data_IF_097735218057
#
_entry.id   IF_097735218057
#
_cell.length_a   1.000
_cell.length_b   1.000
_cell.length_c   1.000
_cell.angle_alpha   90.00
_cell.angle_beta   90.00
_cell.angle_gamma   90.00
#
_symmetry.space_group_name_H-M   'P 1'
#
loop_
_entity.id
_entity.type
_entity.pdbx_description
1 polymer ?
#
# COMPACT_ATOMS: atom_id res chain seq x y z
N UNK A 1 -19.24 4.94 -30.08
CA UNK A 1 -17.80 5.54 -30.26
C UNK A 1 -17.03 6.49 -30.47
N UNK A 2 -16.43 7.10 -30.33
CA UNK A 2 -16.11 8.23 -31.08
C UNK A 2 -14.61 8.13 -32.14
N UNK A 3 -14.88 8.14 -33.41
CA UNK A 3 -14.04 7.57 -34.70
C UNK A 3 -12.38 8.08 -34.09
N UNK A 4 -11.59 7.87 -34.50
CA UNK A 4 -9.99 7.88 -34.58
C UNK A 4 -9.70 9.41 -34.60
N UNK A 5 -10.40 9.95 -35.74
CA UNK A 5 -10.35 11.21 -36.66
C UNK A 5 -10.55 12.44 -35.04
N UNK A 6 -12.25 12.30 -34.68
CA UNK A 6 -12.95 12.96 -33.81
C UNK A 6 -12.00 13.20 -32.49
N UNK A 7 -11.18 11.83 -31.82
CA UNK A 7 -10.44 11.85 -30.84
C UNK A 7 -9.23 12.69 -31.40
N UNK A 8 -8.62 12.83 -32.53
CA UNK A 8 -7.77 13.46 -33.04
C UNK A 8 -7.87 15.02 -32.68
N UNK A 9 -9.19 15.70 -33.72
CA UNK A 9 -9.71 16.76 -33.70
C UNK A 9 -9.97 17.18 -32.06
N UNK A 10 -10.78 16.63 -31.50
CA UNK A 10 -10.80 16.89 -29.76
C UNK A 10 -9.53 17.58 -29.51
N UNK A 11 -8.76 16.49 -29.44
CA UNK A 11 -6.72 16.61 -28.64
C UNK A 11 -6.60 18.10 -29.79
N UNK A 12 -6.46 18.37 -30.75
CA UNK A 12 -5.75 19.32 -31.43
C UNK A 12 -6.13 20.66 -30.64
N UNK A 13 -8.34 20.54 -30.57
CA UNK A 13 -8.42 21.51 -30.39
C UNK A 13 -8.58 22.10 -28.56
N UNK A 14 -8.37 21.21 -28.14
CA UNK A 14 -8.13 20.94 -26.41
C UNK A 14 -6.42 21.84 -26.18
N UNK A 15 -5.55 21.22 -26.47
CA UNK A 15 -4.40 21.84 -27.17
C UNK A 15 -4.43 23.08 -27.51
N UNK A 16 -5.01 23.79 -27.75
CA UNK A 16 -4.94 25.09 -27.90
C UNK A 16 -5.61 25.90 -26.98
N UNK A 17 -6.72 25.46 -26.50
CA UNK A 17 -7.60 26.02 -25.44
C UNK A 17 -6.76 25.76 -23.99
N UNK A 18 -5.87 24.28 -24.04
CA UNK A 18 -4.53 24.22 -22.76
C UNK A 18 -3.59 25.36 -22.65
N UNK A 19 -3.14 25.68 -24.04
CA UNK A 19 -2.00 26.45 -24.32
C UNK A 19 -3.09 28.10 -23.85
N UNK A 20 -3.60 28.72 -23.80
CA UNK A 20 -4.38 29.49 -23.53
C UNK A 20 -4.77 30.02 -21.97
N UNK A 21 -4.77 28.40 -21.17
CA UNK A 21 -4.60 28.33 -19.70
C UNK A 21 -6.19 27.49 -19.65
N UNK A 22 -6.60 27.37 -20.40
CA UNK A 22 -7.77 25.88 -20.02
C UNK A 22 -7.52 25.08 -19.10
N UNK A 23 -7.65 24.85 -17.64
CA UNK A 23 -7.39 24.16 -16.74
C UNK A 23 -7.88 22.59 -17.50
N UNK A 24 -9.64 22.55 -17.34
CA UNK A 24 -10.10 21.47 -17.96
C UNK A 24 -9.84 20.64 -19.44
N UNK A 25 -9.51 22.26 -20.28
CA UNK A 25 -8.92 21.00 -21.43
C UNK A 25 -7.48 20.52 -20.86
N UNK A 26 -6.58 21.37 -20.55
CA UNK A 26 -5.18 20.79 -19.91
C UNK A 26 -5.82 19.09 -18.95
N UNK A 27 -6.40 19.31 -18.28
CA UNK A 27 -6.89 17.90 -17.23
C UNK A 27 -7.48 17.17 -18.34
N UNK A 28 -7.93 17.39 -19.07
CA UNK A 28 -8.88 16.35 -20.48
C UNK A 28 -7.50 15.94 -21.03
N UNK A 29 -6.52 16.95 -21.80
CA UNK A 29 -5.28 16.07 -22.76
C UNK A 29 -4.18 15.20 -21.42
N UNK A 30 -4.41 15.75 -20.20
CA UNK A 30 -3.47 14.71 -19.82
C UNK A 30 -4.45 13.14 -19.69
N UNK A 31 -5.14 13.51 -18.88
CA UNK A 31 -6.23 12.01 -19.21
C UNK A 31 -5.93 11.20 -20.32
N UNK A 32 -6.27 11.69 -21.86
CA UNK A 32 -6.05 12.04 -22.57
C UNK A 32 -4.77 10.91 -23.50
N UNK A 33 -3.81 11.31 -22.90
CA UNK A 33 -2.33 10.83 -23.30
C UNK A 33 -2.11 9.63 -21.48
N UNK A 34 -2.99 9.61 -20.87
CA UNK A 34 -2.38 8.63 -19.94
C UNK A 34 -3.02 7.64 -20.33
N UNK A 35 -4.49 7.27 -20.93
CA UNK A 35 -5.28 6.31 -21.04
C UNK A 35 -5.33 5.90 -22.46
N UNK A 36 -6.17 7.19 -23.43
CA UNK A 36 -6.13 7.07 -25.39
C UNK A 36 -4.84 6.68 -25.91
N UNK A 37 -5.16 6.82 -27.25
CA UNK A 37 -3.71 6.32 -28.39
C UNK A 37 -3.40 8.43 -29.28
N UNK A 38 -2.27 8.46 -29.47
CA UNK A 38 -0.99 7.66 -28.74
C UNK A 38 -0.97 7.99 -27.23
N UNK A 39 -0.66 6.96 -26.67
CA UNK A 39 -0.21 6.70 -25.26
C UNK A 39 0.98 7.73 -24.72
N UNK A 40 1.25 8.53 -23.99
CA UNK A 40 2.39 8.86 -23.14
C UNK A 40 2.38 9.64 -21.98
N UNK A 41 3.00 8.94 -21.46
CA UNK A 41 3.57 9.41 -19.53
C UNK A 41 4.03 10.71 -19.82
N UNK A 42 4.91 11.19 -20.52
CA UNK A 42 5.24 12.29 -20.39
C UNK A 42 4.53 13.74 -20.62
N UNK A 43 3.67 13.71 -21.78
CA UNK A 43 2.72 14.45 -22.56
C UNK A 43 1.59 14.55 -21.43
N UNK A 44 1.35 13.07 -20.67
CA UNK A 44 0.30 13.21 -19.46
C UNK A 44 0.83 14.01 -18.75
N UNK A 45 1.90 13.68 -17.86
CA UNK A 45 2.42 14.13 -17.03
C UNK A 45 2.73 15.49 -16.93
N UNK A 46 2.95 16.62 -18.47
CA UNK A 46 3.35 18.04 -18.42
C UNK A 46 1.50 18.14 -18.18
N UNK A 47 0.61 18.09 -19.34
CA UNK A 47 -0.54 18.37 -19.28
C UNK A 47 -1.26 18.33 -17.63
N UNK A 48 -1.14 17.64 -17.05
CA UNK A 48 -1.67 17.07 -15.43
C UNK A 48 -1.25 18.23 -14.71
N UNK A 49 0.42 18.18 -14.96
CA UNK A 49 1.04 18.97 -14.28
C UNK A 49 0.55 20.57 -14.22
N UNK A 50 0.30 21.06 -15.11
CA UNK A 50 0.00 22.37 -15.59
C UNK A 50 -1.71 22.36 -14.95
N UNK A 51 -2.69 21.60 -15.14
CA UNK A 51 -4.08 21.67 -14.27
C UNK A 51 -4.01 21.79 -12.69
N UNK A 52 -3.11 20.77 -12.61
CA UNK A 52 -2.76 20.09 -10.79
C UNK A 52 -1.98 21.77 -10.17
N UNK A 53 -1.25 22.36 -10.54
CA UNK A 53 -0.91 23.43 -10.13
C UNK A 53 -1.75 25.19 -10.26
N UNK A 54 -2.48 24.63 -11.23
CA UNK A 54 -3.91 25.55 -11.01
C UNK A 54 -4.97 24.89 -10.46
N UNK A 55 -5.10 23.95 -9.53
CA UNK A 55 -6.03 23.84 -8.74
C UNK A 55 -6.73 22.61 -8.94
N UNK A 56 -6.80 22.06 -10.26
CA UNK A 56 -7.63 21.22 -10.47
C UNK A 56 -7.66 19.71 -9.67
N UNK A 57 -8.00 19.33 -9.23
CA UNK A 57 -8.40 18.48 -8.10
C UNK A 57 -7.84 17.05 -8.88
N UNK A 58 -8.92 16.53 -10.13
CA UNK A 58 -8.71 15.33 -10.66
C UNK A 58 -7.55 15.29 -11.51
N UNK A 59 -6.58 16.21 -11.70
CA UNK A 59 -5.36 16.32 -12.30
C UNK A 59 -4.28 15.97 -11.58
N UNK A 60 -4.56 16.70 -9.63
CA UNK A 60 -3.71 16.41 -8.93
C UNK A 60 -3.62 14.92 -8.42
N UNK A 61 -4.86 13.73 -8.56
CA UNK A 61 -4.65 12.58 -8.59
C UNK A 61 -4.42 11.89 -9.34
N UNK A 62 -4.27 11.99 -10.96
CA UNK A 62 -4.27 11.40 -11.68
C UNK A 62 -2.42 11.67 -11.82
N UNK A 63 -2.24 13.12 -11.48
CA UNK A 63 -0.50 13.06 -11.74
C UNK A 63 0.05 12.44 -10.37
N UNK A 64 -0.61 12.34 -9.23
CA UNK A 64 0.36 11.68 -7.90
C UNK A 64 0.41 10.55 -8.41
N UNK A 65 -0.83 9.49 -8.63
CA UNK A 65 -1.09 8.51 -9.42
C UNK A 65 0.54 8.12 -10.68
N UNK A 66 0.68 9.02 -11.34
CA UNK A 66 1.45 8.62 -12.58
C UNK A 66 2.89 9.03 -11.75
N UNK A 67 3.17 9.72 -11.24
CA UNK A 67 4.41 10.39 -10.41
C UNK A 67 4.60 8.70 -9.38
N UNK A 68 3.73 8.31 -8.53
CA UNK A 68 3.64 7.72 -7.49
C UNK A 68 4.71 6.32 -8.35
N UNK A 69 3.46 5.71 -9.59
CA UNK A 69 3.84 4.88 -10.46
C UNK A 69 5.53 4.89 -11.02
N UNK A 70 6.00 5.97 -11.10
CA UNK A 70 7.04 6.36 -11.61
C UNK A 70 8.23 6.61 -10.23
N UNK A 71 7.96 5.91 -9.12
CA UNK A 71 8.31 6.16 -8.02
C UNK A 71 8.91 7.83 -7.85
N UNK A 72 8.68 8.75 -8.56
CA UNK A 72 8.81 10.22 -8.37
C UNK A 72 8.76 10.63 -7.25
N UNK A 73 9.60 11.26 -6.55
CA UNK A 73 9.34 11.85 -4.98
C UNK A 73 8.33 12.73 -4.82
N UNK A 74 7.94 13.43 -6.01
CA UNK A 74 6.68 14.76 -6.24
C UNK A 74 5.65 14.00 -5.53
N UNK A 75 4.94 12.76 -6.16
CA UNK A 75 4.11 12.40 -5.72
C UNK A 75 3.53 12.27 -4.30
N UNK A 76 3.99 12.22 -3.26
CA UNK A 76 4.17 12.85 -1.88
C UNK A 76 3.11 14.01 -1.71
N UNK A 77 3.89 15.15 -2.60
CA UNK A 77 3.15 16.66 -2.39
C UNK A 77 1.56 16.18 -2.91
N UNK A 78 1.42 16.10 -4.47
CA UNK A 78 0.50 15.48 -4.90
C UNK A 78 -0.88 14.93 -4.32
N UNK A 79 -0.15 13.75 -3.78
CA UNK A 79 -0.86 12.94 -2.68
C UNK A 79 -1.48 13.68 -1.33
N UNK A 80 -0.46 14.04 -0.79
CA UNK A 80 -0.63 15.14 0.54
C UNK A 80 -1.71 15.82 0.11
N UNK A 81 -2.22 16.54 -0.58
CA UNK A 81 -2.49 17.90 -0.80
C UNK A 81 -4.23 17.25 -1.36
N UNK A 82 -4.58 15.94 -1.67
CA UNK A 82 -5.59 15.49 -1.66
C UNK A 82 -6.08 14.59 -0.60
N UNK A 83 -4.75 13.93 0.29
CA UNK A 83 -5.44 13.18 1.58
C UNK A 83 -5.77 13.99 2.27
N UNK A 84 -5.36 15.53 2.38
CA UNK A 84 -5.85 16.30 3.26
C UNK A 84 -7.40 17.06 3.30
N UNK A 85 -7.62 16.65 1.76
CA UNK A 85 -9.09 16.75 1.29
C UNK A 85 -9.63 15.67 1.36
N UNK A 86 -9.46 14.60 1.86
CA UNK A 86 -10.67 13.10 2.54
C UNK A 86 -10.51 12.22 1.47
N UNK A 87 -9.25 12.43 -0.11
CA UNK A 87 -9.37 11.73 -1.03
C UNK A 87 -8.76 10.18 -0.54
N UNK A 88 -9.35 8.94 -0.47
CA UNK A 88 -9.00 7.97 0.22
C UNK A 88 -7.82 6.93 -0.54
N UNK A 89 -8.15 7.33 -2.31
CA UNK A 89 -6.98 6.76 -2.64
C UNK A 89 -6.01 7.28 -2.87
N UNK A 90 -6.28 8.59 -2.91
CA UNK A 90 -4.81 9.43 -2.61
C UNK A 90 -4.36 9.55 -1.09
N UNK A 91 -5.24 9.25 0.02
CA UNK A 91 -4.42 8.45 0.99
C UNK A 91 -3.60 7.22 1.32
N UNK A 92 -4.35 6.49 0.71
CA UNK A 92 -3.60 5.14 0.46
C UNK A 92 -2.49 5.44 -0.28
N UNK A 93 -1.84 5.77 -1.41
CA UNK A 93 -1.16 5.75 -2.36
C UNK A 93 0.39 6.89 -1.51
N UNK A 94 -0.38 7.50 -0.84
CA UNK A 94 0.39 8.59 0.15
C UNK A 94 0.90 7.63 1.27
N UNK A 95 0.62 6.48 1.62
CA UNK A 95 1.02 5.35 2.93
C UNK A 95 1.99 4.91 2.35
N UNK A 96 1.44 4.10 0.77
CA UNK A 96 2.46 3.54 0.27
C UNK A 96 3.68 4.02 0.10
N UNK A 97 3.78 5.39 -0.68
CA UNK A 97 4.89 6.04 -0.66
C UNK A 97 5.83 6.37 0.48
N UNK A 98 4.83 6.41 1.50
CA UNK A 98 5.79 7.07 2.99
C UNK A 98 6.33 5.51 3.51
N UNK A 99 5.76 4.31 3.41
CA UNK A 99 6.52 3.56 4.18
C UNK A 99 7.52 2.47 2.66
N UNK A 100 7.77 3.00 1.32
CA UNK A 100 8.59 2.20 0.50
C UNK A 100 10.11 3.49 0.13
N UNK A 101 9.58 4.95 -0.04
CA UNK A 101 10.28 5.42 -0.82
C UNK A 101 11.47 6.22 0.34
N UNK A 102 12.47 6.71 0.17
CA UNK A 102 13.03 7.28 1.30
C UNK A 102 13.04 8.65 0.92
N UNK A 103 12.48 9.48 2.50
CA UNK A 103 12.79 8.98 3.45
C UNK A 103 11.56 8.49 4.17
N UNK A 104 11.94 7.55 4.79
CA UNK A 104 10.66 6.58 5.05
C UNK A 104 9.99 6.98 6.49
N UNK A 105 8.53 7.09 6.55
CA UNK A 105 7.82 7.62 7.68
C UNK A 105 6.44 7.05 8.16
N UNK A 106 6.61 5.88 8.78
CA UNK A 106 5.75 5.23 9.33
C UNK A 106 4.83 5.76 10.11
N UNK A 107 5.02 6.36 11.12
CA UNK A 107 3.81 7.22 11.52
C UNK A 107 3.21 8.13 11.06
N UNK A 108 3.72 8.93 9.98
CA UNK A 108 2.68 9.56 9.22
C UNK A 108 1.94 8.47 8.40
N UNK A 109 2.49 7.38 7.59
CA UNK A 109 1.60 6.10 6.90
C UNK A 109 0.51 5.30 7.76
N UNK A 110 1.03 5.64 9.22
CA UNK A 110 -0.06 5.07 10.36
C UNK A 110 -1.51 6.34 10.49
N UNK A 111 -0.61 7.37 10.63
CA UNK A 111 -1.98 8.95 10.58
C UNK A 111 -2.74 8.84 9.49
N UNK A 112 -2.47 8.46 8.26
CA UNK A 112 -2.61 8.69 7.31
C UNK A 112 -3.75 7.09 6.78
N UNK A 113 -3.57 6.16 7.20
CA UNK A 113 -4.10 4.93 7.26
C UNK A 113 -5.09 5.22 7.92
N UNK A 114 -5.47 5.86 9.29
CA UNK A 114 -6.75 5.58 10.02
C UNK A 114 -7.27 6.45 8.98
N UNK A 115 -7.26 7.27 8.38
CA UNK A 115 -8.18 8.30 7.99
C UNK A 115 -8.67 7.47 6.48
N UNK A 116 -8.58 6.35 6.30
CA UNK A 116 -9.16 5.70 4.79
C UNK A 116 -10.21 5.09 5.37
N UNK A 117 -11.25 5.48 4.51
CA UNK A 117 -12.64 5.04 4.88
C UNK A 117 -12.98 3.36 4.20
N UNK A 118 -12.02 3.53 3.33
CA UNK A 118 -11.99 1.80 2.42
C UNK A 118 -11.43 0.79 3.59
N UNK A 119 -12.15 0.01 4.14
CA UNK A 119 -11.37 -0.80 5.22
C UNK A 119 -10.28 -1.72 3.89
N UNK A 120 -10.90 -1.93 2.80
CA UNK A 120 -10.26 -3.09 2.17
C UNK A 120 -8.32 -2.49 2.36
N UNK A 121 -8.52 -0.74 1.63
CA UNK A 121 -7.51 -0.52 1.43
C UNK A 121 -6.47 -0.08 3.06
N UNK A 122 -7.30 0.31 3.86
CA UNK A 122 -6.97 0.55 5.29
C UNK A 122 -6.58 -0.17 5.44
N UNK A 123 -6.69 -2.21 5.93
CA UNK A 123 -5.92 -3.12 5.92
C UNK A 123 -4.93 -3.45 5.17
N UNK A 124 -4.74 -3.16 3.98
CA UNK A 124 -4.01 -3.85 3.10
C UNK A 124 -2.68 -2.83 3.56
N UNK A 125 -3.03 -1.61 3.88
CA UNK A 125 -1.94 -0.49 4.37
C UNK A 125 -1.35 -0.49 5.41
N UNK A 126 -2.26 -0.83 6.29
CA UNK A 126 -1.67 -1.26 8.00
C UNK A 126 -0.76 -2.40 8.05
N UNK A 127 -1.29 -3.76 7.48
CA UNK A 127 -0.39 -4.49 6.74
C UNK A 127 1.08 -4.51 6.42
N UNK A 128 0.92 -3.49 5.11
CA UNK A 128 2.08 -3.27 4.92
C UNK A 128 3.37 -2.81 6.16
N UNK A 129 2.66 -1.69 6.71
CA UNK A 129 3.71 -0.48 7.51
C UNK A 129 3.96 -1.37 8.80
N UNK A 130 3.34 -2.73 8.85
CA UNK A 130 3.71 -3.47 9.88
C UNK A 130 4.69 -4.38 9.88
N UNK A 131 4.90 -5.10 8.30
CA UNK A 131 5.97 -5.78 8.26
C UNK A 131 7.18 -5.07 7.22
N UNK A 132 6.81 -3.31 7.18
CA UNK A 132 8.24 -2.62 6.87
C UNK A 132 8.99 -2.62 8.46
N UNK A 133 8.09 -1.65 8.96
CA UNK A 133 8.50 -2.02 10.84
C UNK A 133 9.07 -2.95 11.54
N UNK A 134 8.96 -4.22 11.27
CA UNK A 134 9.56 -5.06 12.07
C UNK A 134 10.95 -5.58 11.01
N UNK A 135 10.79 -5.37 10.06
CA UNK A 135 12.30 -5.87 8.68
C UNK A 135 13.02 -4.35 9.08
N UNK A 136 12.61 -3.11 9.78
CA UNK A 136 13.40 -1.88 10.09
C UNK A 136 14.35 -1.88 11.63
N UNK A 137 12.87 -2.84 12.66
CA UNK A 137 13.33 -3.30 13.94
C UNK A 137 14.05 -4.03 14.21
N UNK A 138 14.06 -5.02 13.51
CA UNK A 138 14.83 -6.67 13.23
C UNK A 138 15.50 -6.77 12.27
N UNK A 139 16.78 -5.51 12.74
CA UNK A 139 18.02 -5.50 11.67
C UNK A 139 18.96 -6.97 11.64
N UNK A 140 20.42 -6.68 11.34
CA UNK A 140 20.86 -8.22 11.55
C UNK A 140 21.66 -8.41 12.47
N UNK A 141 20.55 -8.83 13.65
CA UNK A 141 20.86 -9.44 15.08
C UNK A 141 20.22 -10.85 14.81
N UNK A 142 19.93 -11.33 14.10
CA UNK A 142 19.58 -12.90 14.12
C UNK A 142 21.01 -13.62 13.41
N UNK A 143 21.76 -14.10 14.23
CA UNK A 143 22.31 -15.14 14.65
C UNK A 143 21.65 -16.28 14.96
N UNK A 144 20.20 -17.03 14.30
CA UNK A 144 18.78 -17.42 14.81
C UNK A 144 19.98 -18.69 14.82
N UNK A 145 20.33 -18.98 16.42
CA UNK A 145 20.12 -20.42 16.18
C UNK A 145 18.54 -20.93 15.93
N UNK A 146 18.12 -21.57 14.98
CA UNK A 146 16.82 -22.49 15.17
C UNK A 146 17.02 -23.85 15.22
N UNK A 147 16.75 -23.56 16.55
CA UNK A 147 16.16 -24.94 17.72
C UNK A 147 15.35 -24.96 17.90
N UNK A 148 14.26 -25.66 17.31
CA UNK A 148 12.82 -26.34 17.58
C UNK A 148 12.20 -26.87 16.02
N UNK A 149 12.51 -27.99 15.70
CA UNK A 149 11.88 -29.04 15.29
C UNK A 149 10.72 -29.00 16.06
N UNK A 150 9.40 -28.86 15.19
CA UNK A 150 8.03 -28.94 16.08
C UNK A 150 7.76 -30.30 16.47
N UNK A 151 6.90 -30.89 17.95
CA UNK A 151 6.79 -32.14 18.08
C UNK A 151 4.86 -31.59 18.38
N UNK A 152 4.83 -32.76 17.28
CA UNK A 152 3.50 -32.79 17.26
C UNK A 152 2.66 -33.62 18.85
N UNK A 153 1.86 -33.29 19.46
CA UNK A 153 1.00 -33.90 20.31
C UNK A 153 -0.31 -33.84 20.20
N UNK A 154 -1.19 -35.09 19.86
CA UNK A 154 -2.74 -35.40 20.21
C UNK A 154 -2.52 -35.39 21.44
N UNK A 155 -3.90 -34.49 21.74
CA UNK A 155 -4.94 -34.64 22.50
C UNK A 155 -6.24 -34.48 22.35
N UNK A 156 -7.16 -35.53 23.60
CA UNK A 156 -8.81 -35.43 23.27
C UNK A 156 -9.32 -34.31 22.32
N UNK A 157 -8.97 -32.78 22.25
CA UNK A 157 -9.78 -32.28 21.73
C UNK A 157 -9.37 -32.12 20.42
N UNK A 158 -7.73 -31.91 19.94
CA UNK A 158 -7.34 -31.83 18.68
C UNK A 158 -5.95 -31.90 18.48
N UNK A 159 -5.10 -31.29 17.39
CA UNK A 159 -3.97 -31.28 16.99
C UNK A 159 -3.09 -30.12 17.95
N UNK A 160 -2.47 -30.50 18.64
CA UNK A 160 -1.68 -29.27 19.59
C UNK A 160 -0.42 -29.18 19.13
N UNK A 161 0.42 -27.72 18.49
CA UNK A 161 1.67 -27.79 18.36
C UNK A 161 2.48 -26.54 19.13
N UNK A 162 3.41 -27.27 19.93
CA UNK A 162 4.41 -26.40 20.65
C UNK A 162 5.67 -25.88 20.00
N UNK A 163 6.15 -24.73 20.04
CA UNK A 163 7.59 -24.32 19.92
C UNK A 163 7.99 -23.34 20.96
N UNK A 164 9.19 -23.54 21.88
CA UNK A 164 9.79 -22.80 22.37
C UNK A 164 10.43 -21.33 21.20
N UNK A 165 10.02 -20.44 21.48
CA UNK A 165 10.33 -18.97 20.70
C UNK A 165 11.55 -18.37 21.65
N UNK A 166 12.55 -17.92 21.25
CA UNK A 166 13.52 -16.72 21.88
C UNK A 166 13.71 -15.95 21.47
N UNK A 167 13.14 -14.93 21.90
CA UNK A 167 13.34 -13.46 21.26
C UNK A 167 14.11 -12.53 22.45
N UNK A 168 15.04 -11.81 22.15
CA UNK A 168 15.99 -11.21 22.64
C UNK A 168 16.41 -11.46 24.09
N UNK A 169 16.81 -12.81 23.95
CA UNK A 169 17.41 -13.78 25.13
C UNK A 169 15.96 -14.33 25.99
N UNK A 170 14.65 -13.84 25.75
CA UNK A 170 14.33 -14.87 26.60
C UNK A 170 13.36 -15.61 26.06
N UNK A 171 13.08 -16.69 26.37
CA UNK A 171 12.75 -18.09 25.82
C UNK A 171 10.71 -18.02 26.25
N UNK A 172 10.01 -18.04 25.11
CA UNK A 172 8.38 -17.88 25.79
C UNK A 172 7.64 -18.95 24.70
N UNK A 173 7.44 -20.40 25.35
CA UNK A 173 6.78 -21.39 24.92
C UNK A 173 5.21 -21.09 24.61
N UNK A 174 5.54 -21.07 22.88
CA UNK A 174 3.84 -21.11 22.45
C UNK A 174 3.56 -22.02 21.87
N UNK A 175 2.28 -22.13 22.05
CA UNK A 175 1.42 -23.06 22.08
C UNK A 175 0.36 -23.40 20.93
N UNK A 176 -0.41 -23.62 19.92
CA UNK A 176 -1.19 -23.53 19.04
C UNK A 176 -2.15 -24.62 18.89
N UNK A 177 -3.51 -24.51 19.25
CA UNK A 177 -4.73 -25.40 19.62
C UNK A 177 -5.07 -25.42 17.94
N UNK A 178 -5.65 -26.64 17.31
CA UNK A 178 -6.06 -26.67 15.94
C UNK A 178 -7.66 -27.12 16.11
N UNK A 179 -8.51 -26.47 15.95
CA UNK A 179 -10.11 -27.11 16.64
C UNK A 179 -10.47 -27.14 14.93
N UNK A 180 -10.87 -28.38 15.05
CA UNK A 180 -11.57 -28.97 13.19
C UNK A 180 -12.91 -28.30 12.61
N UNK A 181 -12.66 -27.43 11.50
CA UNK A 181 -13.75 -26.77 10.73
C UNK A 181 -13.10 -25.61 10.08
N UNK A 182 -12.08 -25.25 9.63
CA UNK A 182 -11.71 -24.87 8.58
C UNK A 182 -10.43 -25.34 7.54
N UNK A 183 -10.88 -25.74 6.15
CA UNK A 183 -9.36 -25.90 5.79
C UNK A 183 -8.52 -25.57 5.55
N UNK A 184 -7.55 -25.48 6.13
CA UNK A 184 -5.91 -25.58 5.78
C UNK A 184 -5.35 -26.85 5.86
N UNK A 185 -4.45 -26.67 4.07
CA UNK A 185 -3.92 -27.67 3.77
C UNK A 185 -3.32 -28.65 4.82
N UNK A 186 -3.09 -29.47 4.69
CA UNK A 186 -2.44 -30.28 6.44
C UNK A 186 -0.92 -30.46 5.75
N UNK A 187 -0.34 -29.72 6.99
CA UNK A 187 0.47 -29.38 7.25
C UNK A 187 1.26 -28.65 8.18
N UNK A 188 2.63 -29.17 8.67
CA UNK A 188 2.94 -27.85 10.08
C UNK A 188 2.64 -26.75 9.76
N UNK A 189 1.84 -25.62 10.39
CA UNK A 189 1.19 -24.58 11.03
C UNK A 189 2.47 -23.50 10.16
N UNK A 190 2.70 -23.26 8.52
CA UNK A 190 3.99 -22.52 8.40
C UNK A 190 3.84 -21.20 8.98
N UNK A 191 4.83 -21.11 10.33
CA UNK A 191 4.75 -20.38 11.39
C UNK A 191 5.01 -19.03 10.98
N UNK A 192 5.82 -18.64 10.08
CA UNK A 192 5.33 -17.60 9.01
C UNK A 192 4.37 -16.77 9.01
N UNK A 193 2.97 -17.66 8.87
CA UNK A 193 1.84 -17.14 8.39
C UNK A 193 1.24 -17.03 9.70
N UNK A 194 1.74 -17.25 10.45
CA UNK A 194 0.61 -17.62 12.24
C UNK A 194 1.14 -16.26 12.86
N UNK A 195 2.83 -15.92 13.12
CA UNK A 195 3.17 -14.11 12.86
C UNK A 195 2.77 -13.53 12.20
N UNK A 196 2.70 -13.14 10.88
CA UNK A 196 1.86 -12.40 9.56
C UNK A 196 0.33 -11.99 9.98
N UNK A 197 0.05 -12.86 10.44
CA UNK A 197 -1.55 -12.68 10.59
C UNK A 197 -1.92 -11.71 11.98
N UNK A 198 -1.10 -11.80 12.76
CA UNK A 198 -1.32 -10.68 14.04
C UNK A 198 -2.21 -11.27 15.37
N UNK A 199 -1.96 -12.67 15.19
CA UNK A 199 -3.09 -13.56 15.94
C UNK A 199 -2.30 -13.86 17.22
N UNK A 200 -0.96 -13.56 17.41
CA UNK A 200 0.24 -13.54 18.10
C UNK A 200 -0.16 -12.57 19.16
N UNK A 201 -0.81 -11.50 19.09
CA UNK A 201 -0.73 -10.45 19.85
C UNK A 201 -2.18 -10.70 21.36
N UNK A 202 -2.64 -11.90 20.93
CA UNK A 202 -4.19 -12.17 21.95
C UNK A 202 -3.81 -13.14 23.12
N UNK A 203 -2.69 -13.51 23.41
CA UNK A 203 -1.49 -14.42 24.51
C UNK A 203 -1.00 -13.84 25.28
N UNK A 204 -0.50 -12.41 24.80
CA UNK A 204 0.19 -11.31 26.00
C UNK A 204 -0.81 -10.16 27.14
N UNK A 205 -2.14 -10.89 26.91
CA UNK A 205 -3.32 -10.40 28.21
C UNK A 205 -3.54 -11.60 29.07
N UNK A 206 -2.78 -12.20 30.04
CA UNK A 206 -3.31 -12.57 30.89
C UNK A 206 -2.51 -13.03 31.97
N UNK A 207 -1.76 -12.16 32.75
CA UNK A 207 -0.99 -12.80 33.94
C UNK A 207 -2.47 -12.06 35.15
#
# INVERSE_FOLDING_TARGET
MSTPEEIEASRVRAMGLASEGDVRAAAWLGRSYELGEPRSRTEARHWLRMAAEQGHRGAMVRLGRLLHRGSDPEARRWLGLMADLGHDESRYLLGMNLVRDEPVDLDRARSVARGIQSRGNQRRLLSWITHRDWRRTAGPVFGTRRSTTPKPYQTLAGWLWSADVTIGGHTVPLSVEYQPGRPVAMGPPMWDELLDLGWLVVLLQEQ
#
